data_IF_166776137174
#
_entry.id   IF_166776137174
#
_cell.length_a   1.000
_cell.length_b   1.000
_cell.length_c   1.000
_cell.angle_alpha   90.00
_cell.angle_beta   90.00
_cell.angle_gamma   90.00
#
_symmetry.space_group_name_H-M   'P 1'
#
loop_
_entity.id
_entity.type
_entity.pdbx_description
1 polymer ?
#
# COMPACT_ATOMS: atom_id res chain seq x y z
N UNK A 1 3.90 -18.66 25.97
CA UNK A 1 3.32 -18.82 24.33
C UNK A 1 3.14 -17.50 23.59
N UNK A 2 3.16 -17.68 22.34
CA UNK A 2 2.31 -16.65 21.33
C UNK A 2 0.82 -16.96 21.21
N UNK A 3 0.20 -16.30 21.35
CA UNK A 3 -1.52 -16.37 21.32
C UNK A 3 -2.30 -15.46 20.20
N UNK A 4 -3.03 -15.97 19.40
CA UNK A 4 -3.89 -15.50 18.68
C UNK A 4 -5.17 -14.47 19.35
N UNK A 5 -5.09 -12.80 19.81
CA UNK A 5 -5.94 -12.25 20.17
C UNK A 5 -7.05 -11.43 19.37
N UNK A 6 -7.05 -11.44 18.36
CA UNK A 6 -7.87 -11.20 17.29
C UNK A 6 -7.79 -11.45 15.70
N UNK A 7 -8.66 -11.36 14.77
CA UNK A 7 -8.86 -11.70 13.68
C UNK A 7 -9.44 -10.52 13.01
N UNK A 8 -9.19 -10.15 11.86
CA UNK A 8 -10.06 -9.46 10.63
C UNK A 8 -10.19 -9.94 9.55
N UNK A 9 -11.00 -9.74 8.60
CA UNK A 9 -10.84 -11.08 7.13
C UNK A 9 -10.95 -9.32 5.93
N UNK A 10 -9.69 -9.82 5.34
CA UNK A 10 -9.76 -8.30 4.37
C UNK A 10 -10.42 -8.49 2.98
N UNK A 11 -10.37 -10.12 2.59
CA UNK A 11 -11.14 -10.66 1.74
C UNK A 11 -10.02 -11.02 0.39
N UNK A 12 -9.04 -10.82 1.05
CA UNK A 12 -7.59 -11.11 -0.08
C UNK A 12 -6.63 -11.59 0.55
N UNK A 13 -5.26 -11.77 -0.14
CA UNK A 13 -4.52 -12.19 0.09
C UNK A 13 -3.65 -11.31 0.50
N UNK A 14 -3.52 -11.34 2.35
CA UNK A 14 -3.39 -10.41 2.91
C UNK A 14 -1.24 -10.34 2.92
N UNK A 15 -0.66 -9.75 1.81
CA UNK A 15 0.78 -9.90 1.63
C UNK A 15 1.64 -9.06 2.45
N UNK A 16 1.46 -7.88 2.44
CA UNK A 16 1.99 -6.99 3.10
C UNK A 16 1.42 -5.93 3.82
N UNK A 17 1.99 -5.18 4.91
CA UNK A 17 1.36 -4.08 5.55
C UNK A 17 2.14 -3.12 5.80
N UNK A 18 1.65 -2.32 6.88
CA UNK A 18 2.57 -0.45 7.03
C UNK A 18 1.49 -0.43 8.00
N UNK A 19 1.96 0.58 8.63
CA UNK A 19 1.25 0.64 9.90
C UNK A 19 1.30 2.59 10.16
N UNK A 20 0.33 3.35 10.17
CA UNK A 20 0.12 4.73 10.45
C UNK A 20 -0.83 4.75 11.16
N UNK A 21 -0.35 5.29 12.29
CA UNK A 21 -1.33 5.41 14.04
C UNK A 21 -1.56 4.38 13.86
N UNK A 22 -3.43 3.98 13.99
CA UNK A 22 -4.46 2.88 14.54
C UNK A 22 -4.62 2.65 12.89
N UNK A 23 -4.03 2.79 11.23
CA UNK A 23 -4.72 1.92 10.24
C UNK A 23 -3.63 1.03 10.16
N UNK A 24 -3.87 -0.03 9.66
CA UNK A 24 -2.94 -0.69 8.99
C UNK A 24 -3.38 -0.43 7.40
N UNK A 25 -2.24 -0.64 6.16
CA UNK A 25 -2.59 -0.62 5.13
C UNK A 25 -2.19 -1.77 4.43
N UNK A 26 -2.82 -2.59 3.52
CA UNK A 26 -2.42 -4.03 3.29
C UNK A 26 -2.58 -4.14 2.18
N UNK A 27 -1.14 -4.78 1.73
CA UNK A 27 -1.40 -5.32 -0.24
C UNK A 27 -2.33 -6.52 0.29
N UNK A 28 -3.08 -6.33 -0.67
CA UNK A 28 -4.16 -7.73 -0.58
C UNK A 28 -4.38 -8.08 -1.27
N UNK A 29 -3.70 -8.80 -2.11
CA UNK A 29 -3.63 -9.61 -3.42
C UNK A 29 -4.30 -8.69 -4.84
N UNK A 30 -5.26 -9.77 -5.05
CA UNK A 30 -6.14 -9.10 -6.39
C UNK A 30 -7.48 -7.71 -5.79
N UNK A 31 -7.21 -8.03 -4.43
CA UNK A 31 -8.36 -7.34 -3.73
C UNK A 31 -7.68 -5.36 -3.96
N UNK A 32 -6.06 -5.59 -4.38
CA UNK A 32 -5.90 -4.75 -3.60
C UNK A 32 -4.97 -3.92 -2.92
N UNK A 33 -5.61 -2.45 -2.74
CA UNK A 33 -5.24 -2.16 -1.30
C UNK A 33 -6.64 -2.25 -0.02
N UNK A 34 -6.60 -3.14 1.01
CA UNK A 34 -7.08 -2.89 2.38
C UNK A 34 -6.72 -2.14 3.41
N UNK A 35 -7.96 -1.03 4.15
CA UNK A 35 -7.23 -0.39 5.16
C UNK A 35 -8.54 -0.98 6.29
N UNK A 36 -7.26 -1.05 7.64
CA UNK A 36 -7.76 -1.98 8.60
C UNK A 36 -7.70 -1.17 9.34
N UNK A 37 -8.98 -0.47 10.31
CA UNK A 37 -8.65 0.49 11.63
C UNK A 37 -8.49 -0.65 12.66
N UNK A 38 -7.52 -0.38 13.58
CA UNK A 38 -7.32 -1.14 14.72
C UNK A 38 -7.02 -0.99 15.76
N UNK A 39 -7.67 0.49 16.44
CA UNK A 39 -8.06 1.40 17.41
C UNK A 39 -8.42 0.60 18.57
N UNK A 40 -8.62 -0.26 18.81
CA UNK A 40 -9.00 -1.35 19.07
C UNK A 40 -8.45 -2.94 18.46
N UNK A 41 -7.56 -3.31 19.14
CA UNK A 41 -6.28 -4.59 18.51
C UNK A 41 -7.42 -6.00 18.82
N UNK A 42 -8.47 -5.75 19.71
CA UNK A 42 -9.99 -6.66 20.18
C UNK A 42 -10.43 -6.81 18.92
N UNK A 43 -10.59 -6.12 18.47
CA UNK A 43 -11.87 -5.81 17.55
C UNK A 43 -11.40 -5.08 15.77
N UNK A 44 -10.24 -5.41 15.08
CA UNK A 44 -9.98 -4.93 14.23
C UNK A 44 -10.96 -4.74 13.20
N UNK A 45 -11.24 -3.51 12.33
CA UNK A 45 -12.44 -3.70 11.04
C UNK A 45 -12.05 -3.12 9.99
N UNK A 46 -11.98 -3.58 9.30
CA UNK A 46 -12.16 -3.71 8.13
C UNK A 46 -12.82 -2.03 7.24
N UNK A 47 -12.05 -1.21 6.67
CA UNK A 47 -12.87 0.31 6.47
C UNK A 47 -12.95 0.73 4.54
N UNK A 48 -11.73 0.06 3.92
CA UNK A 48 -11.69 0.40 2.81
C UNK A 48 -11.44 -0.82 2.07
N UNK A 49 -11.32 -0.89 0.75
CA UNK A 49 -10.79 -1.99 -0.08
C UNK A 49 -11.04 -1.00 -1.41
N UNK A 50 -9.74 -0.77 -2.16
CA UNK A 50 -9.97 -0.47 -3.44
C UNK A 50 -10.19 -1.60 -4.40
N UNK A 51 -10.26 -1.43 -5.55
CA UNK A 51 -10.82 -2.12 -7.19
C UNK A 51 -9.52 -2.04 -7.04
N UNK A 52 -8.68 -2.92 -8.07
CA UNK A 52 -7.64 -3.30 -9.14
C UNK A 52 -7.80 -3.71 -10.70
N UNK A 53 -7.62 -3.63 -11.57
CA UNK A 53 -8.43 -3.62 -12.78
C UNK A 53 -7.81 -4.91 -12.85
N UNK A 54 -6.66 -5.13 -12.59
CA UNK A 54 -5.44 -6.19 -12.75
C UNK A 54 -4.26 -6.41 -11.78
N UNK A 55 -3.57 -7.35 -12.06
CA UNK A 55 -2.35 -7.74 -11.39
C UNK A 55 -2.46 -8.13 -9.70
N UNK A 56 -1.67 -7.84 -8.43
CA UNK A 56 -1.80 -8.81 -8.03
C UNK A 56 -0.90 -7.82 -6.71
N UNK A 57 -1.63 -7.06 -5.45
CA UNK A 57 -0.87 -6.56 -4.77
C UNK A 57 -0.34 -7.07 -3.59
N UNK A 58 1.56 -6.79 -4.08
CA UNK A 58 2.42 -7.45 -3.05
C UNK A 58 3.19 -6.90 -1.92
N UNK A 59 3.92 -5.27 -2.47
CA UNK A 59 3.75 -4.49 -1.47
C UNK A 59 3.50 -3.01 -1.56
N UNK A 60 3.40 -2.40 -0.07
CA UNK A 60 3.30 -0.90 0.06
C UNK A 60 4.07 -0.52 0.90
N UNK A 61 4.26 0.62 1.03
CA UNK A 61 5.33 1.80 1.48
C UNK A 61 4.56 3.22 1.58
N UNK A 62 4.69 4.10 2.65
CA UNK A 62 4.41 5.27 2.81
C UNK A 62 5.58 6.53 2.83
N UNK A 63 4.85 7.03 2.00
CA UNK A 63 6.33 8.30 1.76
C UNK A 63 5.75 9.42 2.04
N UNK A 64 6.42 10.52 2.20
CA UNK A 64 6.19 12.03 2.65
C UNK A 64 6.63 13.03 1.73
N UNK A 65 6.08 13.82 1.58
CA UNK A 65 6.51 14.72 -0.31
C UNK A 65 5.76 16.43 0.34
N UNK A 66 6.45 17.11 0.69
CA UNK A 66 6.13 18.64 0.97
C UNK A 66 5.25 18.57 1.82
N UNK A 67 5.04 17.52 3.22
CA UNK A 67 4.14 17.40 4.50
C UNK A 67 2.88 16.69 4.14
N UNK A 68 3.14 16.58 2.86
CA UNK A 68 1.93 15.24 2.70
C UNK A 68 2.42 14.02 2.64
N UNK A 69 1.41 12.96 2.76
CA UNK A 69 1.73 11.47 3.09
C UNK A 69 0.94 10.68 2.19
N UNK A 70 1.91 9.73 1.07
CA UNK A 70 1.33 9.34 -0.26
C UNK A 70 1.44 7.73 0.36
N UNK A 71 0.70 7.10 0.09
CA UNK A 71 0.93 5.76 -0.20
C UNK A 71 1.21 5.05 -1.70
N UNK A 72 2.37 3.89 -1.73
CA UNK A 72 2.22 3.64 -2.86
C UNK A 72 2.34 1.97 -2.95
N UNK A 73 1.40 1.37 -3.71
CA UNK A 73 0.96 0.15 -3.42
C UNK A 73 2.05 -0.51 -5.05
N UNK A 74 2.53 -1.26 -4.70
CA UNK A 74 2.91 -2.53 -5.56
C UNK A 74 1.77 -3.41 -6.39
N UNK A 75 1.68 -3.42 -7.61
CA UNK A 75 0.62 -4.09 -8.05
C UNK A 75 0.62 -5.13 -9.25
N UNK A 76 2.05 -5.71 -8.95
CA UNK A 76 2.43 -6.31 -10.30
C UNK A 76 2.38 -5.72 -11.30
N UNK A 77 1.74 -6.61 -12.49
CA UNK A 77 1.54 -5.80 -13.74
C UNK A 77 0.91 -4.40 -14.14
N UNK A 78 0.50 -3.92 -13.32
CA UNK A 78 0.06 -2.75 -12.61
C UNK A 78 1.40 -1.43 -12.53
N UNK A 79 2.36 -1.95 -12.64
CA UNK A 79 3.22 -1.03 -11.57
C UNK A 79 2.75 -0.74 -10.29
N UNK A 80 2.87 0.42 -9.76
CA UNK A 80 3.00 1.29 -8.70
C UNK A 80 1.42 1.98 -8.70
N UNK A 81 0.55 2.29 -7.72
CA UNK A 81 -0.45 3.09 -7.78
C UNK A 81 -0.30 3.87 -6.62
N UNK A 82 -0.73 5.01 -6.40
CA UNK A 82 -0.35 6.00 -5.48
C UNK A 82 -1.34 6.61 -4.94
N UNK A 83 -1.89 6.15 -3.80
CA UNK A 83 -3.09 7.21 -3.21
C UNK A 83 -2.51 8.01 -1.49
N UNK A 84 -3.31 9.52 -2.09
CA UNK A 84 -3.08 10.54 -0.76
C UNK A 84 -3.59 10.36 0.28
N UNK A 85 -3.33 10.36 1.53
CA UNK A 85 -3.63 9.93 2.62
C UNK A 85 -4.03 10.84 3.71
N UNK A 86 -4.36 12.49 3.05
CA UNK A 86 -5.14 13.05 3.26
C UNK A 86 -6.27 13.15 4.13
N UNK A 87 -7.40 12.37 3.51
CA UNK A 87 -8.06 11.67 4.43
C UNK A 87 -7.87 10.35 5.13
N UNK A 88 -7.25 9.98 5.80
CA UNK A 88 -6.77 8.57 6.47
C UNK A 88 -7.84 7.38 6.21
N UNK A 89 -9.50 7.51 6.71
CA UNK A 89 -10.18 6.06 6.30
C UNK A 89 -10.32 6.30 4.79
N UNK A 90 -10.16 7.54 3.67
CA UNK A 90 -10.42 6.97 3.02
C UNK A 90 -9.38 7.67 1.77
N UNK A 91 -8.21 6.55 1.52
CA UNK A 91 -7.43 6.80 0.72
C UNK A 91 -7.96 7.37 -0.47
N UNK A 92 -7.48 8.36 -1.24
CA UNK A 92 -7.54 8.57 -2.91
C UNK A 92 -6.77 8.32 -3.46
N UNK A 93 -7.18 7.51 -4.99
CA UNK A 93 -6.14 7.11 -5.79
C UNK A 93 -5.94 8.46 -6.70
N UNK A 94 -4.23 8.91 -6.82
CA UNK A 94 -3.91 9.64 -7.07
C UNK A 94 -2.91 9.51 -8.28
N UNK A 95 -2.58 8.51 -8.90
CA UNK A 95 -1.81 8.47 -10.02
C UNK A 95 -1.09 7.04 -9.87
N UNK A 96 -0.64 6.27 -10.84
CA UNK A 96 0.14 5.28 -11.24
C UNK A 96 1.28 5.82 -12.05
N UNK A 97 2.48 4.95 -11.66
CA UNK A 97 3.56 4.75 -12.18
C UNK A 97 3.57 3.23 -12.76
N UNK A 98 3.67 2.61 -14.40
CA UNK A 98 3.27 1.72 -14.88
C UNK A 98 4.61 1.25 -15.16
N UNK A 99 5.24 -0.15 -14.48
CA UNK A 99 6.15 -0.30 -14.58
C UNK A 99 5.88 -1.97 -14.99
N UNK A 100 6.76 -2.89 -15.41
CA UNK A 100 6.92 -4.35 -16.28
C UNK A 100 5.72 -5.05 -15.22
N UNK A 101 6.27 -5.30 -13.80
CA UNK A 101 5.83 -6.02 -13.06
C UNK A 101 6.78 -5.33 -11.33
N UNK A 102 5.80 -4.85 -10.83
CA UNK A 102 6.43 -4.36 -9.21
C UNK A 102 6.14 -5.26 -8.41
N UNK A 103 7.18 -6.10 -7.71
CA UNK A 103 6.93 -7.48 -6.43
C UNK A 103 6.90 -6.31 -5.19
N UNK A 104 7.54 -4.86 -5.18
CA UNK A 104 7.78 -4.57 -3.72
C UNK A 104 7.90 -3.28 -4.11
N UNK A 105 7.93 -1.85 -2.95
CA UNK A 105 8.14 -0.99 -2.75
C UNK A 105 8.39 -0.03 -1.56
N UNK A 106 9.55 0.42 -1.31
CA UNK A 106 9.82 0.99 0.20
C UNK A 106 10.48 2.18 -0.42
N UNK A 107 9.83 3.53 0.94
CA UNK A 107 10.07 5.01 0.78
C UNK A 107 11.34 5.26 1.76
N UNK A 108 12.26 5.71 0.78
CA UNK A 108 13.97 6.13 1.72
C UNK A 108 14.20 7.56 1.18
N UNK A 109 14.22 8.65 2.03
CA UNK A 109 14.81 10.06 1.90
C UNK A 109 13.28 10.94 1.26
N UNK A 110 13.75 10.83 -0.28
CA UNK A 110 12.56 11.03 -1.24
C UNK A 110 12.36 10.18 -2.49
N UNK A 111 12.42 8.95 -2.26
CA UNK A 111 12.76 8.09 -3.48
C UNK A 111 11.55 6.99 -3.11
N UNK A 112 10.67 6.46 -3.40
CA UNK A 112 10.01 5.20 -3.51
C UNK A 112 11.04 4.11 -4.55
N UNK A 113 11.75 3.06 -3.95
CA UNK A 113 12.29 2.12 -4.31
C UNK A 113 11.27 1.05 -4.94
N UNK A 114 11.27 0.82 -5.68
CA UNK A 114 10.64 -0.45 -6.48
C UNK A 114 11.35 -1.63 -7.11
N UNK A 115 11.25 -2.65 -6.27
CA UNK A 115 11.26 -3.75 -7.10
C UNK A 115 10.85 -4.27 -7.78
N UNK A 116 11.25 -4.38 -9.62
CA UNK A 116 10.21 -4.54 -10.47
C UNK A 116 11.01 -6.00 -10.85
N UNK A 117 10.27 -6.86 -11.51
CA UNK A 117 10.91 -7.77 -12.41
C UNK A 117 12.01 -7.70 -13.55
N UNK A 118 11.77 -6.88 -13.92
CA UNK A 118 12.26 -6.40 -15.66
C UNK A 118 13.45 -5.62 -15.23
N UNK A 119 12.85 -4.61 -14.54
CA UNK A 119 13.79 -3.33 -14.29
C UNK A 119 15.07 -3.34 -13.51
N UNK A 120 14.90 -4.18 -12.37
CA UNK A 120 15.58 -4.50 -11.20
C UNK A 120 14.65 -3.59 -9.89
N UNK A 121 16.03 -2.70 -9.69
CA UNK A 121 15.48 -1.66 -8.66
C UNK A 121 15.39 -0.33 -9.42
N UNK A 122 14.14 0.20 -9.32
CA UNK A 122 13.55 1.60 -10.12
C UNK A 122 13.82 2.48 -8.54
N UNK A 123 14.44 3.51 -9.14
CA UNK A 123 14.28 4.73 -8.20
C UNK A 123 12.89 5.88 -8.55
N UNK A 124 12.17 6.06 -7.97
CA UNK A 124 11.01 6.94 -8.46
C UNK A 124 10.59 8.31 -7.47
N UNK A 125 10.01 9.63 -7.43
CA UNK A 125 10.23 10.58 -7.19
C UNK A 125 8.63 11.07 -7.29
N UNK A 126 8.05 11.55 -6.19
CA UNK A 126 7.35 13.14 -6.86
C UNK A 126 7.65 13.65 -7.56
N UNK A 127 6.96 14.43 -8.72
CA UNK A 127 7.60 15.48 -9.61
C UNK A 127 7.30 16.51 -8.77
N UNK A 128 8.23 17.88 -8.48
CA UNK A 128 7.92 18.81 -7.75
C UNK A 128 8.13 19.66 -8.88
N UNK A 129 6.48 20.34 -9.42
CA UNK A 129 6.43 21.63 -10.42
C UNK A 129 7.30 22.56 -9.54
#
# INVERSE_FOLDING_TARGET
SVTVLSRCYTFGDANRLILDNNLLYVANGIQGLAVVDISNPLEPRLIFNSDIQSGDAQGVAIGTFDGHKYLALAVGSEGILFYELSTPYAPALVGQLETPYAYNVRFYDRWFLICDRDWGIVFATKSTY
#
